data_IF_625435731075
#
_entry.id   IF_625435731075
#
_cell.length_a   1.000
_cell.length_b   1.000
_cell.length_c   1.000
_cell.angle_alpha   90.00
_cell.angle_beta   90.00
_cell.angle_gamma   90.00
#
_symmetry.space_group_name_H-M   'P 1'
#
loop_
_entity.id
_entity.type
_entity.pdbx_description
1 polymer ?
#
# COMPACT_ATOMS: atom_id res chain seq x y z
N UNK A 1 -5.79 2.13 3.63
CA UNK A 1 -6.75 1.76 4.09
C UNK A 1 -7.18 0.63 2.93
N UNK A 2 -6.87 0.91 1.77
CA UNK A 2 -6.99 0.06 0.46
C UNK A 2 -6.15 -0.41 -0.38
N UNK A 3 -5.02 -0.69 1.07
CA UNK A 3 -3.55 -1.52 0.52
C UNK A 3 -2.55 -0.54 -0.69
N UNK A 4 -3.18 0.44 -1.41
CA UNK A 4 -1.97 1.19 -2.18
C UNK A 4 -1.50 0.56 -2.86
N UNK A 5 -0.81 1.40 -4.20
CA UNK A 5 0.26 0.47 -4.83
C UNK A 5 1.70 1.40 -4.50
N UNK A 6 3.02 0.60 -4.22
CA UNK A 6 4.56 1.51 -4.14
C UNK A 6 4.53 2.74 -5.13
N UNK A 7 3.99 3.01 -6.66
CA UNK A 7 3.99 3.48 -7.25
C UNK A 7 2.88 4.76 -7.10
N UNK A 8 2.02 4.95 -6.10
CA UNK A 8 2.08 5.82 -5.33
C UNK A 8 2.41 6.77 -4.83
N UNK A 9 3.56 6.32 -3.98
CA UNK A 9 4.03 7.16 -3.20
C UNK A 9 5.23 8.02 -4.00
N UNK A 10 5.21 7.47 -5.07
CA UNK A 10 6.54 8.34 -5.89
C UNK A 10 5.53 9.07 -6.59
N UNK A 11 4.45 8.95 -7.14
CA UNK A 11 2.64 9.74 -7.51
C UNK A 11 3.12 10.61 -6.61
N UNK A 12 2.47 10.85 -5.53
CA UNK A 12 1.83 11.71 -4.55
C UNK A 12 2.85 12.37 -3.76
N UNK A 13 4.19 11.86 -3.70
CA UNK A 13 5.52 13.18 -3.73
C UNK A 13 5.64 13.83 -4.73
N UNK A 14 5.67 13.60 -6.13
CA UNK A 14 5.65 14.09 -7.07
C UNK A 14 4.32 15.39 -7.16
N UNK A 15 3.48 15.04 -7.01
CA UNK A 15 1.86 15.70 -7.20
C UNK A 15 2.22 16.93 -5.49
N UNK A 16 2.54 16.48 -4.20
CA UNK A 16 2.74 17.29 -3.40
C UNK A 16 3.66 18.26 -3.65
N UNK A 17 5.55 17.63 -4.24
CA UNK A 17 6.18 18.73 -4.60
C UNK A 17 5.77 19.77 -5.61
N UNK A 18 4.92 19.36 -6.39
CA UNK A 18 4.44 20.26 -7.03
C UNK A 18 3.96 21.93 -6.87
N UNK A 19 2.89 21.29 -5.59
CA UNK A 19 2.33 22.23 -4.76
C UNK A 19 2.63 22.34 -3.31
N UNK A 20 3.86 22.83 -3.69
CA UNK A 20 4.82 22.97 -2.25
C UNK A 20 4.00 22.40 -0.60
N UNK A 21 3.68 21.24 -1.40
CA UNK A 21 2.98 20.37 0.10
C UNK A 21 4.56 19.67 0.69
N UNK A 22 4.75 19.72 2.11
CA UNK A 22 6.03 18.43 2.71
C UNK A 22 5.32 17.08 2.28
N UNK A 23 5.72 16.68 2.26
CA UNK A 23 5.47 14.92 1.84
C UNK A 23 6.49 13.82 2.17
N UNK A 24 6.92 13.15 2.94
CA UNK A 24 8.19 12.41 3.57
C UNK A 24 8.03 10.65 3.67
N UNK A 25 8.62 10.09 3.50
CA UNK A 25 8.40 8.88 3.32
C UNK A 25 7.99 8.37 4.99
N UNK A 26 8.01 9.41 5.62
CA UNK A 26 7.63 8.98 7.38
C UNK A 26 6.07 9.07 7.55
N UNK A 27 5.57 9.99 6.49
CA UNK A 27 4.41 10.41 6.78
C UNK A 27 3.54 8.72 6.38
N UNK A 28 4.14 7.97 5.44
CA UNK A 28 3.16 6.92 4.94
C UNK A 28 3.45 6.08 6.68
N UNK A 29 4.39 6.13 7.05
CA UNK A 29 4.12 4.98 8.36
C UNK A 29 3.89 5.85 9.79
N UNK A 30 3.57 6.86 9.29
CA UNK A 30 2.52 7.81 10.69
C UNK A 30 1.35 7.59 10.33
N UNK A 31 1.12 8.00 9.39
CA UNK A 31 -0.64 7.46 8.97
C UNK A 31 -1.26 6.50 8.48
N UNK A 32 -0.05 5.49 8.84
CA UNK A 32 -0.17 3.78 8.02
C UNK A 32 -0.36 3.25 8.84
N UNK A 33 0.11 3.39 10.35
CA UNK A 33 0.47 2.84 11.84
C UNK A 33 -0.79 2.99 12.14
N UNK A 34 -1.82 2.05 12.70
CA UNK A 34 -3.23 2.21 12.87
C UNK A 34 -4.49 2.63 12.31
N UNK A 35 -4.07 2.89 10.94
CA UNK A 35 -5.36 2.82 9.85
C UNK A 35 -5.03 1.15 8.92
N UNK A 36 -6.41 0.42 9.35
CA UNK A 36 -6.25 -0.57 8.87
C UNK A 36 -6.29 -0.54 6.89
N UNK A 37 -6.22 -1.94 6.32
CA UNK A 37 -6.39 -2.08 4.94
C UNK A 37 -7.63 -2.99 5.42
N UNK A 38 -8.78 -2.14 4.47
CA UNK A 38 -10.33 -2.50 4.83
C UNK A 38 -10.75 -3.48 3.39
N UNK A 39 -9.91 -3.19 2.36
CA UNK A 39 -10.60 -3.46 0.80
C UNK A 39 -9.64 -4.57 0.42
N UNK A 40 -10.37 -5.70 -0.14
CA UNK A 40 -9.64 -6.73 -0.30
C UNK A 40 -9.96 -6.83 -1.99
N UNK A 41 -9.04 -6.39 -2.53
CA UNK A 41 -9.03 -5.50 -3.55
C UNK A 41 -7.43 -6.35 -4.49
N UNK A 42 -7.65 -6.74 -6.16
CA UNK A 42 -5.84 -7.37 -6.82
C UNK A 42 -5.78 -6.19 -6.71
N UNK A 43 -3.94 -6.29 -7.11
CA UNK A 43 -3.50 -7.36 -6.78
C UNK A 43 -3.34 -8.11 -5.21
N UNK A 44 -3.01 -7.52 -4.31
CA UNK A 44 -2.93 -8.16 -2.90
C UNK A 44 -4.61 -8.94 -2.75
N UNK A 45 -5.09 -8.65 -3.09
CA UNK A 45 -6.47 -8.90 -2.32
C UNK A 45 -7.29 -10.10 -3.19
N UNK A 46 -8.51 -10.50 -3.42
CA UNK A 46 -9.60 -11.34 -4.11
C UNK A 46 -10.05 -10.68 -5.11
N UNK A 47 -10.83 -9.54 -4.71
CA UNK A 47 -11.83 -8.82 -5.97
C UNK A 47 -11.05 -7.90 -6.73
N UNK A 48 -11.88 -7.51 -8.09
CA UNK A 48 -11.72 -6.57 -8.78
C UNK A 48 -12.14 -5.22 -8.80
N UNK A 49 -11.65 -4.32 -9.15
CA UNK A 49 -11.72 -2.77 -9.30
C UNK A 49 -13.34 -2.74 -9.77
N UNK A 50 -14.06 -3.58 -10.36
CA UNK A 50 -15.80 -3.72 -10.59
C UNK A 50 -16.04 -3.88 -9.36
N UNK A 51 -15.98 -5.11 -9.12
CA UNK A 51 -16.68 -5.47 -7.59
C UNK A 51 -16.32 -4.40 -6.00
N UNK A 52 -15.23 -3.52 -6.15
CA UNK A 52 -15.23 -2.34 -5.52
C UNK A 52 -16.18 -1.35 -5.73
N UNK A 53 -16.41 -1.45 -6.54
CA UNK A 53 -17.02 -0.08 -7.55
C UNK A 53 -18.67 -0.58 -6.96
N UNK A 54 -19.08 -1.35 -7.60
CA UNK A 54 -20.39 -1.75 -7.24
C UNK A 54 -20.70 -2.30 -4.98
N UNK A 55 -19.55 -2.64 -4.61
CA UNK A 55 -19.42 -2.81 -2.90
C UNK A 55 -19.82 -1.38 -2.70
N UNK A 56 -19.94 -0.14 -3.31
CA UNK A 56 -20.19 1.57 -2.45
C UNK A 56 -18.47 2.12 -3.05
N UNK A 57 -17.73 1.31 -3.63
CA UNK A 57 -16.30 1.96 -4.22
C UNK A 57 -15.72 3.37 -2.87
N UNK A 58 -15.15 4.30 -3.22
CA UNK A 58 -14.08 5.19 -2.32
C UNK A 58 -14.95 5.80 -1.16
N UNK A 59 -16.21 6.34 -1.83
CA UNK A 59 -17.92 6.59 -0.71
C UNK A 59 -17.63 5.62 0.26
N UNK A 60 -17.90 4.47 0.35
CA UNK A 60 -17.60 3.60 1.21
C UNK A 60 -16.35 3.43 1.97
N UNK A 61 -15.26 3.15 1.28
CA UNK A 61 -14.27 3.25 2.72
C UNK A 61 -14.27 4.53 3.38
N UNK A 62 -14.36 5.88 2.23
CA UNK A 62 -14.13 7.14 3.50
C UNK A 62 -15.52 7.07 4.61
N UNK A 63 -16.56 6.57 4.39
CA UNK A 63 -17.33 6.46 5.24
C UNK A 63 -17.11 5.31 6.60
N UNK A 64 -16.39 4.01 5.97
CA UNK A 64 -16.21 2.90 7.23
C UNK A 64 -15.06 3.84 7.88
N UNK A 65 -13.99 4.33 7.58
CA UNK A 65 -12.77 4.83 8.27
C UNK A 65 -13.34 6.30 8.93
N UNK A 66 -14.14 6.74 8.36
CA UNK A 66 -14.94 7.97 9.29
C UNK A 66 -15.57 7.52 10.36
N UNK A 67 -16.49 6.36 10.28
CA UNK A 67 -17.33 5.80 11.98
C UNK A 67 -16.32 5.28 12.44
N UNK A 68 -14.70 5.23 12.12
CA UNK A 68 -13.73 4.53 13.26
C UNK A 68 -13.06 5.77 13.67
N UNK A 69 -13.19 7.07 13.22
CA UNK A 69 -12.72 8.48 13.57
C UNK A 69 -10.90 8.42 12.84
N UNK A 70 -10.79 7.43 12.09
CA UNK A 70 -9.52 7.40 11.33
C UNK A 70 -9.62 8.42 10.35
N UNK A 71 -9.78 9.41 9.99
CA UNK A 71 -9.70 10.60 8.90
C UNK A 71 -10.08 11.78 10.02
N UNK A 72 -8.52 12.34 10.01
CA UNK A 72 -8.40 13.48 11.09
C UNK A 72 -9.11 15.06 10.34
N UNK A 73 -9.62 14.82 8.88
CA UNK A 73 -10.13 15.97 8.45
C UNK A 73 -11.23 15.93 7.58
N UNK A 74 -12.66 15.42 8.38
CA UNK A 74 -13.52 15.13 7.99
C UNK A 74 -14.22 16.27 7.01
N UNK A 75 -13.76 17.73 7.73
CA UNK A 75 -14.18 18.93 7.10
C UNK A 75 -13.69 19.69 5.96
N UNK A 76 -12.67 18.57 5.44
CA UNK A 76 -12.05 19.62 4.47
C UNK A 76 -12.55 18.99 2.79
N UNK A 77 -13.11 20.97 2.91
CA UNK A 77 -13.69 20.87 1.49
C UNK A 77 -12.87 20.25 0.02
N UNK A 78 -14.35 20.16 -0.64
CA UNK A 78 -13.89 19.53 -2.09
C UNK A 78 -14.45 19.86 -3.08
N UNK A 79 -14.46 19.82 -4.09
CA UNK A 79 -14.43 20.83 -5.64
C UNK A 79 -16.18 21.10 -5.33
N UNK A 80 -16.94 20.57 -4.90
CA UNK A 80 -18.39 20.82 -4.86
C UNK A 80 -19.35 21.82 -4.08
N UNK A 81 -18.12 21.94 -2.91
CA UNK A 81 -18.36 23.03 -1.34
C UNK A 81 -18.58 22.25 -0.71
N UNK A 82 -19.00 21.03 -0.40
CA UNK A 82 -19.38 20.11 0.43
C UNK A 82 -17.81 19.73 0.99
N UNK A 83 -18.00 19.66 2.68
CA UNK A 83 -17.11 18.67 2.90
C UNK A 83 -16.71 17.07 2.65
N UNK A 84 -15.14 16.71 2.99
CA UNK A 84 -15.40 15.21 2.54
C UNK A 84 -16.23 14.20 3.19
N UNK A 85 -16.79 14.33 4.51
CA UNK A 85 -17.55 13.72 5.65
C UNK A 85 -19.10 13.99 4.92
N UNK A 86 -19.69 15.00 4.36
CA UNK A 86 -21.02 15.13 3.64
C UNK A 86 -21.36 14.40 2.62
N UNK A 87 -19.95 14.30 1.68
CA UNK A 87 -20.38 13.34 0.54
C UNK A 87 -20.27 11.79 0.47
N UNK A 88 -19.55 11.90 1.73
CA UNK A 88 -19.45 10.18 2.27
C UNK A 88 -20.31 9.77 3.28
N UNK A 89 -20.76 10.36 4.23
CA UNK A 89 -21.48 9.70 5.37
C UNK A 89 -22.76 8.77 5.01
N UNK A 90 -23.14 9.24 4.10
CA UNK A 90 -24.86 8.11 3.89
C UNK A 90 -24.42 7.69 2.85
N UNK A 91 -23.24 7.61 2.17
CA UNK A 91 -22.36 6.44 0.98
C UNK A 91 -22.66 4.59 1.57
N UNK A 92 -23.59 4.08 1.01
CA UNK A 92 -24.07 2.65 1.05
C UNK A 92 -22.81 1.92 0.69
N UNK A 93 -22.67 0.70 1.69
CA UNK A 93 -21.78 -0.40 1.82
C UNK A 93 -22.68 -1.71 1.14
N UNK A 94 -22.65 -2.05 0.05
CA UNK A 94 -23.28 -3.17 -0.06
C UNK A 94 -22.77 -4.40 -0.31
N UNK A 95 -21.05 -4.67 0.06
CA UNK A 95 -20.55 -5.58 0.59
C UNK A 95 -19.09 -5.61 1.25
N UNK A 96 -19.67 -6.02 2.12
CA UNK A 96 -18.77 -6.35 3.65
C UNK A 96 -17.20 -7.28 3.19
N UNK A 97 -17.34 -8.41 2.06
CA UNK A 97 -15.98 -8.83 1.68
C UNK A 97 -15.40 -7.73 0.92
N UNK A 98 -16.02 -7.12 0.33
CA UNK A 98 -15.28 -5.75 -0.70
C UNK A 98 -14.16 -5.10 -0.16
N UNK A 99 -15.24 -4.50 0.91
CA UNK A 99 -14.57 -3.60 2.06
C UNK A 99 -15.21 -3.67 3.49
N UNK A 100 -14.11 -4.65 4.04
CA UNK A 100 -14.57 -4.87 5.41
C UNK A 100 -15.02 -4.05 6.41
N UNK A 101 -15.48 -4.72 7.59
CA UNK A 101 -15.81 -4.28 8.47
C UNK A 101 -14.48 -3.69 9.63
N UNK A 102 -14.17 -2.51 10.17
CA UNK A 102 -12.84 -2.52 10.81
C UNK A 102 -12.40 -3.08 11.89
N UNK A 103 -13.25 -4.07 12.64
CA UNK A 103 -13.04 -4.97 13.70
C UNK A 103 -12.73 -6.12 12.79
N UNK A 104 -12.70 -6.30 11.68
CA UNK A 104 -12.20 -7.56 10.28
C UNK A 104 -11.56 -7.08 9.72
N UNK A 105 -10.44 -6.06 9.51
CA UNK A 105 -10.03 -5.75 8.35
C UNK A 105 -9.24 -7.09 7.50
N UNK A 106 -8.76 -7.00 6.38
CA UNK A 106 -7.38 -7.52 5.92
C UNK A 106 -6.29 -7.81 6.42
N UNK A 107 -5.81 -6.74 6.84
CA UNK A 107 -4.31 -6.28 7.71
C UNK A 107 -4.60 -5.13 9.24
N UNK A 108 -4.11 -5.25 10.07
CA UNK A 108 -4.41 -3.88 11.05
C UNK A 108 -3.64 -2.73 11.02
N UNK A 109 -2.90 -2.68 9.98
CA UNK A 109 -1.96 -1.72 9.77
C UNK A 109 -2.34 -1.40 8.13
N UNK A 110 -1.37 0.30 7.59
CA UNK A 110 -1.65 0.33 6.69
C UNK A 110 -0.63 -0.32 5.54
N UNK A 111 -1.24 -0.74 4.31
CA UNK A 111 -0.83 -1.13 2.89
C UNK A 111 0.17 -1.03 2.51
N UNK A 112 1.18 -0.16 3.10
CA UNK A 112 2.80 0.35 2.75
C UNK A 112 3.48 0.64 4.10
N UNK A 113 4.44 -0.03 3.87
CA UNK A 113 5.25 0.41 5.20
C UNK A 113 6.98 0.76 4.36
N UNK A 114 7.47 1.38 5.56
CA UNK A 114 8.79 2.29 4.78
C UNK A 114 10.04 1.76 5.81
N UNK A 115 10.58 0.55 5.24
CA UNK A 115 11.98 0.17 5.99
C UNK A 115 13.08 1.24 5.91
N UNK A 116 13.49 0.96 6.76
CA UNK A 116 15.54 1.31 6.65
C UNK A 116 16.21 0.33 7.25
N UNK A 117 17.53 0.43 6.82
CA UNK A 117 18.74 -0.56 7.03
C UNK A 117 19.66 0.20 6.39
N UNK A 118 20.74 -0.86 6.96
CA UNK A 118 22.11 -0.05 5.83
C UNK A 118 21.86 -0.26 4.53
N UNK A 119 21.26 -1.18 4.04
CA UNK A 119 21.06 -1.54 2.35
C UNK A 119 19.99 -0.56 1.65
N UNK A 120 19.16 0.22 2.59
CA UNK A 120 18.63 1.12 1.79
C UNK A 120 18.61 2.50 3.10
N UNK A 121 19.15 3.18 3.59
CA UNK A 121 19.52 4.25 4.83
C UNK A 121 18.87 5.43 4.13
N UNK A 122 18.13 5.53 2.93
CA UNK A 122 17.31 6.90 2.50
C UNK A 122 15.73 6.27 2.49
N UNK A 123 15.28 5.12 2.92
CA UNK A 123 14.57 4.24 2.96
C UNK A 123 14.11 3.24 1.83
N UNK A 124 13.29 2.40 1.65
CA UNK A 124 12.58 1.60 1.25
C UNK A 124 11.32 1.34 0.88
N UNK A 125 10.33 0.87 0.38
CA UNK A 125 8.99 1.08 -0.05
C UNK A 125 8.50 -0.53 -0.41
N UNK A 126 7.77 -0.81 1.18
CA UNK A 126 7.36 -2.42 1.06
C UNK A 126 5.71 -2.64 0.98
N UNK A 127 5.18 -3.36 0.75
CA UNK A 127 4.09 -3.81 0.40
C UNK A 127 3.69 -5.37 1.05
N UNK A 128 3.64 -4.84 2.84
CA UNK A 128 3.12 -6.71 3.30
C UNK A 128 2.47 -7.09 2.93
N UNK A 129 1.21 -6.54 2.23
CA UNK A 129 -0.01 -7.76 1.60
C UNK A 129 0.47 -8.60 0.34
N UNK A 130 1.52 -7.78 -0.53
CA UNK A 130 2.44 -8.97 -1.34
C UNK A 130 3.55 -9.58 -1.08
N UNK A 131 3.71 -9.17 0.55
CA UNK A 131 4.70 -10.54 0.87
C UNK A 131 4.31 -11.69 1.48
N UNK A 132 4.97 -12.63 1.44
CA UNK A 132 4.57 -14.20 1.74
C UNK A 132 4.83 -14.06 3.13
N UNK A 133 3.93 -14.52 4.17
CA UNK A 133 4.14 -14.02 5.90
C UNK A 133 5.67 -14.77 6.09
N UNK A 134 6.07 -16.01 5.73
CA UNK A 134 7.60 -16.85 6.31
C UNK A 134 8.47 -15.58 6.16
N UNK A 135 8.31 -15.05 4.88
CA UNK A 135 9.42 -13.69 4.65
C UNK A 135 9.53 -12.45 5.19
N UNK A 136 8.64 -12.40 5.91
CA UNK A 136 8.73 -10.95 6.93
C UNK A 136 9.71 -10.88 7.77
N UNK A 137 10.45 -12.07 8.15
CA UNK A 137 11.68 -11.98 9.11
C UNK A 137 12.22 -13.59 8.30
N UNK A 138 13.22 -12.78 7.58
CA UNK A 138 14.04 -13.87 6.75
C UNK A 138 15.74 -13.26 6.78
N UNK A 139 16.16 -14.33 6.51
CA UNK A 139 17.64 -14.24 6.74
C UNK A 139 18.43 -15.58 5.09
N UNK A 140 18.57 -15.05 4.17
CA UNK A 140 19.73 -15.63 3.42
C UNK A 140 20.36 -15.48 2.39
N UNK A 141 21.18 -15.95 1.53
CA UNK A 141 22.52 -15.80 1.38
C UNK A 141 21.97 -14.12 0.13
N UNK A 142 22.75 -13.51 -0.41
CA UNK A 142 22.28 -12.54 -1.42
C UNK A 142 22.62 -12.95 -2.99
N UNK A 143 22.32 -12.82 -3.99
CA UNK A 143 21.97 -13.04 -5.20
C UNK A 143 22.23 -11.69 -5.99
N UNK A 144 23.26 -10.69 -5.84
CA UNK A 144 23.51 -9.85 -6.54
C UNK A 144 23.65 -9.61 -8.18
N UNK A 145 22.95 -8.55 -8.69
CA UNK A 145 22.97 -8.27 -9.86
C UNK A 145 23.67 -7.15 -10.10
N UNK A 146 24.45 -6.75 -11.06
CA UNK A 146 25.10 -5.04 -11.06
C UNK A 146 23.70 -4.18 -12.22
N UNK A 147 22.96 -4.83 -12.45
CA UNK A 147 21.76 -3.77 -12.89
C UNK A 147 20.87 -4.94 -13.97
N UNK A 148 19.98 -4.21 -14.31
CA UNK A 148 19.03 -4.87 -14.97
C UNK A 148 18.99 -5.77 -16.76
N UNK A 149 20.19 -5.62 -16.96
CA UNK A 149 20.69 -6.24 -18.14
C UNK A 149 21.49 -7.26 -17.67
N UNK A 150 22.28 -7.24 -16.91
CA UNK A 150 23.16 -8.35 -15.91
C UNK A 150 21.66 -9.36 -15.48
N UNK A 151 20.40 -8.95 -14.56
CA UNK A 151 19.71 -10.04 -14.38
C UNK A 151 19.19 -10.81 -15.40
N UNK A 152 18.87 -9.38 -16.64
CA UNK A 152 17.98 -10.26 -17.54
C UNK A 152 18.78 -11.96 -18.49
N UNK A 153 20.47 -11.66 -18.25
CA UNK A 153 21.00 -12.29 -19.25
C UNK A 153 20.95 -13.76 -17.66
N UNK A 154 21.29 -13.73 -16.54
CA UNK A 154 21.10 -14.39 -15.40
C UNK A 154 20.51 -15.25 -15.16
N UNK A 155 18.94 -14.13 -15.21
CA UNK A 155 17.87 -14.96 -14.57
C UNK A 155 17.59 -16.67 -15.23
N UNK A 156 17.81 -16.37 -16.30
CA UNK A 156 17.64 -17.85 -17.20
C UNK A 156 18.20 -18.76 -17.27
N UNK A 157 19.45 -18.42 -16.56
CA UNK A 157 20.73 -19.50 -16.91
C UNK A 157 20.68 -20.18 -15.49
N UNK A 158 20.22 -21.48 -16.08
CA UNK A 158 20.05 -23.05 -15.51
C UNK A 158 21.16 -23.27 -14.17
N UNK A 159 22.00 -23.03 -14.63
CA UNK A 159 23.50 -23.02 -13.64
C UNK A 159 23.38 -21.41 -12.47
N UNK A 160 22.67 -20.23 -12.63
CA UNK A 160 22.59 -19.91 -11.44
C UNK A 160 22.10 -20.17 -9.39
N UNK A 161 23.26 -20.20 -9.43
CA UNK A 161 23.31 -20.53 -8.49
C UNK A 161 22.67 -19.98 -7.00
N UNK A 162 21.06 -20.16 -7.01
CA UNK A 162 19.83 -19.41 -6.58
C UNK A 162 18.83 -20.65 -5.92
N UNK A 163 18.25 -20.93 -4.61
CA UNK A 163 17.33 -21.32 -4.11
C UNK A 163 16.39 -20.58 -3.19
N UNK A 164 15.08 -21.33 -2.67
CA UNK A 164 14.38 -20.20 -2.31
C UNK A 164 14.07 -19.05 -0.95
N UNK A 165 15.68 -19.81 -0.81
CA UNK A 165 16.16 -18.69 0.86
C UNK A 165 16.53 -17.78 0.34
N UNK A 166 17.37 -17.71 -0.92
CA UNK A 166 18.02 -16.44 -1.35
C UNK A 166 17.44 -14.73 -1.55
N UNK A 167 17.74 -13.85 -1.22
CA UNK A 167 17.82 -12.63 -1.73
C UNK A 167 18.17 -11.76 -3.12
N UNK A 168 17.06 -11.93 -4.18
CA UNK A 168 17.84 -11.14 -5.35
C UNK A 168 18.13 -10.02 -5.21
N UNK A 169 19.39 -9.34 -5.14
CA UNK A 169 19.52 -8.00 -5.27
C UNK A 169 20.16 -7.57 -6.52
N UNK A 170 19.25 -6.57 -7.25
CA UNK A 170 19.33 -5.49 -8.12
C UNK A 170 19.71 -4.30 -8.01
N UNK A 171 21.25 -3.76 -7.78
CA UNK A 171 21.93 -2.23 -8.25
C UNK A 171 21.26 -1.55 -9.55
N UNK A 172 21.47 -0.49 -9.29
CA UNK A 172 20.57 0.51 -10.37
C UNK A 172 19.39 -0.28 -10.72
#
# INVERSE_FOLDING_TARGET
AIGGSTNAVIHLKAIAGRVGVPLELEDWTRIGKGTPTVVDLLPSGRYLMEEFYYAGGLPAVIRRLGEGDLIPNKDALTVNGRSLWENCVDAPIYNDEVVRQLDNPLIADGGICILRGNLAPRGAVLKPSAASPHLMQHRGRAVVFEDFDHYKQRILDPDLDVDENCVLLMKN
#
